data_IF_011015845791
#
_entry.id   IF_011015845791
#
_cell.length_a   1.000
_cell.length_b   1.000
_cell.length_c   1.000
_cell.angle_alpha   90.00
_cell.angle_beta   90.00
_cell.angle_gamma   90.00
#
_symmetry.space_group_name_H-M   'P 1'
#
loop_
_entity.id
_entity.type
_entity.pdbx_description
1 polymer ?
#
# COMPACT_ATOMS: atom_id res chain seq x y z
N UNK A 1 10.93 12.80 0.85
CA UNK A 1 10.73 12.40 -0.93
C UNK A 1 9.92 13.53 -1.22
N UNK A 2 9.84 14.03 -2.69
CA UNK A 2 9.10 15.41 -3.09
C UNK A 2 8.07 14.36 -3.64
N UNK A 3 7.14 15.19 -4.26
CA UNK A 3 5.84 14.81 -5.26
C UNK A 3 6.14 14.22 -6.16
N UNK A 4 7.21 14.69 -6.79
CA UNK A 4 7.48 14.44 -8.33
C UNK A 4 7.81 13.29 -8.13
N UNK A 5 9.01 12.45 -7.42
CA UNK A 5 9.80 12.15 -7.21
C UNK A 5 9.48 10.45 -6.97
N UNK A 6 10.08 9.68 -7.89
CA UNK A 6 9.61 8.18 -7.31
C UNK A 6 10.46 7.37 -6.26
N UNK A 7 9.48 6.47 -5.97
CA UNK A 7 10.07 5.81 -4.87
C UNK A 7 11.54 5.08 -5.28
N UNK A 8 12.23 5.13 -6.95
CA UNK A 8 13.21 4.70 -6.73
C UNK A 8 14.37 5.83 -7.28
N UNK A 9 14.12 6.98 -7.40
CA UNK A 9 14.69 8.20 -6.98
C UNK A 9 15.43 8.87 -5.65
N UNK A 10 14.10 7.97 -5.11
CA UNK A 10 14.12 8.38 -3.41
C UNK A 10 15.15 6.96 -2.51
N UNK A 11 14.79 6.19 -3.12
CA UNK A 11 15.89 5.31 -2.69
C UNK A 11 16.72 5.31 -2.99
N UNK A 12 17.74 5.75 -4.16
CA UNK A 12 19.33 6.05 -4.79
C UNK A 12 19.47 7.17 -3.73
N UNK A 13 18.80 8.25 -3.53
CA UNK A 13 19.28 9.28 -2.61
C UNK A 13 19.43 9.46 -1.01
N UNK A 14 18.26 7.85 -0.70
CA UNK A 14 19.20 7.38 0.50
C UNK A 14 20.26 6.33 0.70
N UNK A 15 20.56 5.78 -0.45
CA UNK A 15 21.48 4.92 -0.41
C UNK A 15 23.17 5.79 -0.84
N UNK A 16 23.25 7.27 -1.26
CA UNK A 16 23.70 8.47 -1.22
C UNK A 16 24.01 8.94 0.05
N UNK A 17 23.01 9.18 1.04
CA UNK A 17 22.78 9.61 2.32
C UNK A 17 23.54 8.80 3.48
N UNK A 18 23.05 7.39 3.08
CA UNK A 18 23.40 6.06 4.02
C UNK A 18 25.08 5.82 3.86
N UNK A 19 25.90 6.21 2.80
CA UNK A 19 27.04 6.18 2.02
C UNK A 19 27.93 7.31 3.35
N UNK A 20 27.54 8.71 3.02
CA UNK A 20 27.88 9.60 3.52
C UNK A 20 27.95 9.42 5.14
N UNK A 21 26.73 9.25 5.78
CA UNK A 21 26.79 8.44 7.12
C UNK A 21 27.68 7.50 7.48
N UNK A 22 28.00 6.59 6.99
CA UNK A 22 28.73 5.48 6.91
C UNK A 22 30.36 5.95 7.56
N UNK A 23 30.79 6.67 6.54
CA UNK A 23 32.19 7.91 6.20
C UNK A 23 32.16 8.66 7.78
N UNK A 24 31.02 9.34 8.88
CA UNK A 24 30.74 9.55 10.04
C UNK A 24 30.70 8.26 11.39
N UNK A 25 31.55 7.33 10.84
CA UNK A 25 30.96 6.17 11.66
C UNK A 25 29.53 6.36 12.26
N UNK A 26 28.68 6.81 11.67
CA UNK A 26 27.31 6.53 12.28
C UNK A 26 26.43 5.41 12.02
N UNK A 27 26.54 4.51 12.96
CA UNK A 27 25.54 3.03 12.41
C UNK A 27 24.05 3.54 13.02
N UNK A 28 23.61 3.18 11.75
CA UNK A 28 21.98 3.55 11.68
C UNK A 28 21.02 1.54 11.72
N UNK A 29 20.43 1.44 13.27
CA UNK A 29 20.40 0.17 12.95
C UNK A 29 18.93 0.12 11.97
N UNK A 30 18.39 -1.21 11.21
CA UNK A 30 17.35 -1.23 10.53
C UNK A 30 15.82 -0.85 10.72
N UNK A 31 16.19 -0.57 11.97
CA UNK A 31 14.49 -0.29 12.69
C UNK A 31 14.09 0.96 12.78
N UNK A 32 15.15 1.70 13.04
CA UNK A 32 15.34 3.20 12.70
C UNK A 32 15.38 3.96 11.00
N UNK A 33 16.27 3.03 10.41
CA UNK A 33 15.89 3.19 8.74
C UNK A 33 14.93 3.13 8.46
N UNK A 34 13.87 2.33 8.83
CA UNK A 34 12.60 1.96 8.16
C UNK A 34 11.78 3.13 8.52
N UNK A 35 11.68 3.51 10.12
CA UNK A 35 11.27 4.44 10.60
C UNK A 35 11.64 6.06 10.40
N UNK A 36 12.35 6.15 9.85
CA UNK A 36 12.96 7.41 9.02
C UNK A 36 12.68 7.64 7.57
N UNK A 37 12.71 6.50 6.44
CA UNK A 37 11.77 6.17 5.79
C UNK A 37 10.40 6.28 5.46
N UNK A 38 9.75 5.44 6.10
CA UNK A 38 8.30 5.50 6.27
C UNK A 38 7.52 6.87 6.40
N UNK A 39 8.43 7.56 8.05
CA UNK A 39 8.30 9.26 7.64
C UNK A 39 8.29 10.40 6.78
N UNK A 40 9.55 9.80 5.57
CA UNK A 40 9.62 10.78 4.73
C UNK A 40 8.79 10.96 3.61
N UNK A 41 8.18 9.59 3.37
CA UNK A 41 7.73 9.48 2.19
C UNK A 41 6.51 10.74 1.78
N UNK A 42 6.36 11.09 0.81
CA UNK A 42 4.93 12.50 0.29
C UNK A 42 3.69 11.81 0.89
N UNK A 43 2.57 12.31 1.00
CA UNK A 43 1.01 12.18 1.25
C UNK A 43 0.33 11.16 0.72
N UNK A 44 1.05 11.00 -0.53
CA UNK A 44 0.69 10.08 -1.89
C UNK A 44 0.93 8.74 -1.28
N UNK A 45 1.56 8.07 -0.06
CA UNK A 45 1.75 7.24 0.52
C UNK A 45 1.19 6.94 1.52
N UNK A 46 0.33 7.76 2.44
CA UNK A 46 -0.35 7.53 3.33
C UNK A 46 -0.88 6.77 4.11
N UNK A 47 -1.78 5.81 2.86
CA UNK A 47 -2.32 4.87 3.12
C UNK A 47 -1.85 3.61 3.49
N UNK A 48 -0.74 3.61 2.71
CA UNK A 48 0.03 2.79 2.92
C UNK A 48 1.21 2.35 3.50
N UNK A 49 1.75 3.93 4.25
CA UNK A 49 2.38 3.41 5.67
C UNK A 49 1.49 3.20 6.72
N UNK A 50 0.21 3.97 6.55
CA UNK A 50 -0.60 3.10 7.90
C UNK A 50 -1.28 1.66 7.84
N UNK A 51 -0.63 1.21 6.65
CA UNK A 51 -1.04 0.19 6.68
C UNK A 51 -0.17 -0.39 6.60
N UNK A 52 1.35 -0.25 6.75
CA UNK A 52 2.33 -0.99 7.57
C UNK A 52 2.80 -1.06 9.00
N UNK A 53 2.40 0.15 9.08
CA UNK A 53 2.62 0.12 10.91
C UNK A 53 1.27 -0.51 11.72
N UNK A 54 0.49 -0.69 10.85
CA UNK A 54 -0.93 -1.57 11.42
C UNK A 54 -0.63 -3.15 11.57
N UNK A 55 0.29 -3.52 10.50
CA UNK A 55 0.04 -4.88 10.25
C UNK A 55 1.44 -5.45 10.55
N UNK A 56 2.45 -4.53 10.52
CA UNK A 56 3.94 -5.46 10.40
C UNK A 56 4.38 -4.60 11.67
N UNK A 57 5.68 -5.06 11.98
CA UNK A 57 6.32 -5.04 13.21
C UNK A 57 7.80 -4.23 12.42
N UNK A 58 7.91 -3.09 12.59
CA UNK A 58 8.82 -2.02 12.40
C UNK A 58 9.99 -2.26 12.71
N UNK A 59 10.39 -3.03 13.78
CA UNK A 59 11.31 -3.91 14.69
C UNK A 59 11.95 -5.04 13.68
N UNK A 60 11.30 -5.66 12.94
CA UNK A 60 11.73 -6.93 12.40
C UNK A 60 11.41 -6.63 10.93
N UNK A 61 10.96 -5.34 10.39
CA UNK A 61 10.52 -5.33 8.89
C UNK A 61 12.40 -4.90 8.45
N UNK A 62 12.70 -5.33 7.38
CA UNK A 62 13.95 -5.58 6.47
C UNK A 62 13.54 -3.47 5.14
N UNK A 63 14.89 -2.84 5.40
CA UNK A 63 14.56 -1.96 4.35
C UNK A 63 13.51 -2.41 3.04
N UNK A 64 14.53 -3.30 2.52
CA UNK A 64 14.87 -3.49 0.88
C UNK A 64 13.34 -3.74 0.85
N UNK A 65 12.98 -4.61 1.99
CA UNK A 65 11.17 -5.39 1.37
C UNK A 65 9.84 -3.74 1.93
N UNK A 66 10.43 -2.74 2.65
CA UNK A 66 9.58 -1.86 2.69
C UNK A 66 9.79 -1.17 1.39
N UNK A 67 10.94 -0.96 0.69
CA UNK A 67 10.66 -0.75 -0.82
C UNK A 67 10.12 -1.20 -1.88
N UNK A 68 10.70 -1.99 -1.59
CA UNK A 68 9.43 -3.08 -2.91
C UNK A 68 8.32 -2.70 -2.71
N UNK A 69 7.75 -2.73 -1.26
CA UNK A 69 6.86 -2.47 -1.00
C UNK A 69 5.65 -1.20 -2.05
N UNK A 70 6.91 -0.39 -1.63
CA UNK A 70 6.51 1.19 -1.99
C UNK A 70 6.66 1.01 -3.44
N UNK A 71 7.29 0.53 -4.25
CA UNK A 71 7.74 0.37 -5.53
C UNK A 71 6.45 0.02 -6.46
N UNK A 72 6.33 -1.39 -5.32
CA UNK A 72 4.93 -1.85 -5.83
C UNK A 72 3.78 -1.22 -6.11
N UNK A 73 3.33 -0.63 -4.98
CA UNK A 73 2.09 0.60 -4.45
C UNK A 73 2.22 1.46 -5.67
N UNK A 74 3.34 1.84 -5.91
CA UNK A 74 3.49 3.42 -6.83
C UNK A 74 3.32 2.65 -8.16
N UNK A 75 3.36 1.67 -8.75
CA UNK A 75 3.03 0.98 -10.02
C UNK A 75 1.50 0.95 -9.79
N UNK A 76 0.95 0.52 -9.29
CA UNK A 76 -0.52 0.44 -8.83
C UNK A 76 -1.30 1.87 -9.19
N UNK A 77 -0.47 2.96 -8.70
CA UNK A 77 -0.77 4.04 -8.47
C UNK A 77 -0.93 4.87 -10.10
N UNK A 78 0.09 4.78 -10.51
CA UNK A 78 -0.08 4.85 -12.48
C UNK A 78 -0.60 3.91 -13.26
N UNK A 79 -1.11 2.85 -12.74
CA UNK A 79 -2.18 2.21 -13.49
C UNK A 79 -3.00 3.35 -13.93
N UNK A 80 -3.53 3.50 -15.52
CA UNK A 80 -4.88 4.28 -15.10
C UNK A 80 -6.06 3.67 -15.03
N UNK A 81 -6.73 3.93 -14.32
CA UNK A 81 -8.02 3.41 -13.96
C UNK A 81 -8.57 3.01 -14.85
N UNK A 82 -8.97 2.08 -15.58
CA UNK A 82 -9.57 1.74 -16.76
C UNK A 82 -11.14 1.59 -15.80
N UNK A 83 -11.61 2.60 -16.41
CA UNK A 83 -12.53 2.70 -16.30
C UNK A 83 -13.31 1.56 -17.31
N UNK A 84 -13.95 0.33 -17.26
CA UNK A 84 -14.51 -0.51 -18.12
C UNK A 84 -14.81 0.16 -19.36
N UNK A 85 -14.45 -0.89 -20.36
CA UNK A 85 -15.52 -0.95 -21.23
C UNK A 85 -14.65 -2.19 -22.09
N UNK A 86 -15.21 -3.67 -22.10
CA UNK A 86 -15.43 -4.44 -23.26
C UNK A 86 -15.57 -5.94 -22.62
N UNK A 87 -16.92 -6.31 -22.63
CA UNK A 87 -17.02 -7.53 -22.34
C UNK A 87 -16.55 -8.71 -22.79
N UNK A 88 -15.99 -10.06 -22.32
CA UNK A 88 -16.50 -11.21 -21.84
C UNK A 88 -16.32 -12.12 -21.24
N UNK A 89 -17.91 -12.41 -20.22
CA UNK A 89 -17.73 -14.13 -19.23
C UNK A 89 -17.12 -13.36 -17.80
N UNK A 90 -17.56 -12.99 -17.17
CA UNK A 90 -17.48 -12.78 -15.45
C UNK A 90 -18.87 -12.20 -14.78
N UNK A 91 -20.11 -13.11 -14.02
CA UNK A 91 -20.75 -13.12 -13.57
C UNK A 91 -21.09 -11.02 -12.99
N UNK A 92 -21.85 -10.55 -13.50
CA UNK A 92 -22.15 -9.20 -12.91
C UNK A 92 -22.78 -8.99 -11.20
N UNK A 93 -21.86 -8.63 -10.57
CA UNK A 93 -22.46 -7.74 -9.04
C UNK A 93 -22.79 -6.87 -9.45
N UNK A 94 -24.30 -6.63 -9.83
CA UNK A 94 -25.10 -5.28 -9.44
C UNK A 94 -24.90 -4.92 -8.30
N UNK A 95 -23.94 -4.20 -7.30
CA UNK A 95 -23.51 -3.40 -5.93
C UNK A 95 -23.25 -2.10 -6.44
N UNK A 96 -22.86 -1.73 -7.52
CA UNK A 96 -21.95 -0.48 -8.14
C UNK A 96 -23.62 0.97 -7.88
N UNK A 97 -24.61 0.64 -8.14
CA UNK A 97 -25.63 1.60 -8.26
C UNK A 97 -26.31 2.20 -6.94
N UNK A 98 -25.21 2.29 -5.38
CA UNK A 98 -26.00 2.31 -4.10
C UNK A 98 -24.96 3.10 -3.19
N UNK A 99 -23.82 3.94 -3.61
CA UNK A 99 -23.33 4.13 -2.91
C UNK A 99 -22.26 5.00 -3.06
N UNK A 100 -22.05 6.60 -2.65
CA UNK A 100 -20.74 7.08 -3.10
C UNK A 100 -19.54 7.24 -2.40
N UNK A 101 -18.58 6.67 -3.25
CA UNK A 101 -17.02 6.34 -3.24
C UNK A 101 -16.19 7.42 -2.69
N UNK A 102 -17.16 8.25 -1.09
CA UNK A 102 -16.46 9.07 -0.34
C UNK A 102 -16.39 8.60 1.12
N UNK A 103 -15.59 8.77 1.97
CA UNK A 103 -15.19 8.63 3.27
C UNK A 103 -15.39 6.69 3.80
N UNK A 104 -13.69 7.24 4.53
CA UNK A 104 -13.04 5.71 4.85
C UNK A 104 -14.40 4.59 5.64
N UNK A 105 -14.43 3.96 4.84
CA UNK A 105 -15.34 2.80 5.28
C UNK A 105 -14.57 2.15 7.01
N UNK A 106 -15.24 2.02 8.30
CA UNK A 106 -14.92 1.83 9.58
C UNK A 106 -14.98 0.22 9.39
N UNK A 107 -13.63 -0.61 10.33
CA UNK A 107 -13.58 -2.15 10.24
C UNK A 107 -14.33 -2.73 10.37
N UNK A 108 -15.77 -2.43 10.99
CA UNK A 108 -16.85 -3.03 11.11
C UNK A 108 -17.72 -3.09 9.68
N UNK A 109 -17.82 -2.02 8.80
CA UNK A 109 -18.60 -2.04 7.93
C UNK A 109 -17.76 -2.68 6.82
N UNK A 110 -16.63 -3.06 6.92
CA UNK A 110 -15.51 -3.91 5.76
C UNK A 110 -15.86 -5.48 6.32
N UNK A 111 -15.98 -5.33 7.73
CA UNK A 111 -16.22 -6.96 8.01
C UNK A 111 -17.90 -7.46 7.46
N UNK A 112 -18.56 -6.51 7.82
CA UNK A 112 -19.71 -7.22 7.58
C UNK A 112 -19.98 -7.31 5.80
N UNK A 113 -19.31 -6.35 4.89
CA UNK A 113 -19.52 -6.64 3.40
C UNK A 113 -18.85 -8.18 3.23
N UNK A 114 -17.77 -8.38 4.33
CA UNK A 114 -16.82 -9.89 3.61
C UNK A 114 -17.51 -10.87 4.16
N UNK A 115 -18.35 -10.39 4.98
CA UNK A 115 -19.11 -12.06 5.69
C UNK A 115 -20.27 -11.92 4.43
N UNK A 116 -20.92 -10.98 3.82
CA UNK A 116 -22.27 -10.94 2.99
C UNK A 116 -21.55 -11.86 1.78
N UNK A 117 -20.10 -11.52 1.15
CA UNK A 117 -19.57 -11.80 0.25
C UNK A 117 -19.41 -13.43 0.27
N UNK A 118 -18.08 -14.02 1.54
CA UNK A 118 -18.48 -15.26 2.01
C UNK A 118 -20.07 -15.91 1.84
N UNK A 119 -20.98 -15.27 2.31
CA UNK A 119 -22.21 -15.99 2.43
C UNK A 119 -22.67 -16.19 0.76
N UNK A 120 -22.54 -15.22 0.44
CA UNK A 120 -23.25 -15.53 -1.31
C UNK A 120 -22.34 -16.60 -1.75
N UNK A 121 -20.95 -16.52 -2.10
CA UNK A 121 -20.07 -17.73 -2.21
C UNK A 121 -20.27 -18.67 -1.78
N UNK A 122 -20.63 -19.18 -0.56
CA UNK A 122 -21.19 -20.29 0.21
C UNK A 122 -22.55 -21.06 -0.41
N UNK A 123 -23.59 -20.02 -0.78
CA UNK A 123 -24.59 -20.10 -1.85
C UNK A 123 -24.47 -20.40 -3.07
N UNK A 124 -23.80 -20.27 -3.62
CA UNK A 124 -23.36 -20.34 -5.56
C UNK A 124 -23.13 -21.46 -5.33
N UNK A 125 -22.05 -22.45 -4.20
CA UNK A 125 -21.62 -23.69 -4.43
C UNK A 125 -21.72 -24.89 -3.51
N UNK A 126 -22.89 -24.77 -3.23
CA UNK A 126 -23.66 -25.46 -2.34
C UNK A 126 -25.06 -26.34 -3.85
N UNK A 127 -24.37 -26.65 -4.49
CA UNK A 127 -25.10 -27.96 -5.22
C UNK A 127 -24.06 -29.71 -5.25
#
# INVERSE_FOLDING_TARGET
MKDSETSNEFYVKLCDLSNQAFDLEEEYSNSKLVRKVLRSLSERFFVKVTAIEKVKDLKSLKIDESIGSLQTFELNLDEPKKVKSKEESNITLQFADKMPISNALTIEELQVQIDLLTQNFNEAFKK
#
